data_IF_443478544886
#
_entry.id   IF_443478544886
#
_cell.length_a   1.000
_cell.length_b   1.000
_cell.length_c   1.000
_cell.angle_alpha   90.00
_cell.angle_beta   90.00
_cell.angle_gamma   90.00
#
_symmetry.space_group_name_H-M   'P 1'
#
loop_
_entity.id
_entity.type
_entity.pdbx_description
1 polymer ?
#
# COMPACT_ATOMS: atom_id res chain seq x y z
N UNK A 1 5.85 -11.47 8.46
CA UNK A 1 6.24 -10.60 9.23
C UNK A 1 7.80 -11.67 10.20
N UNK A 2 8.36 -11.10 11.14
CA UNK A 2 8.84 -12.17 11.67
C UNK A 2 8.60 -13.08 12.93
N UNK A 3 7.61 -12.18 13.38
CA UNK A 3 6.93 -12.95 14.57
C UNK A 3 5.91 -14.07 13.62
N UNK A 4 4.94 -13.95 12.70
CA UNK A 4 4.29 -15.16 12.00
C UNK A 4 5.15 -15.80 11.85
N UNK A 5 6.76 -16.32 11.16
CA UNK A 5 7.21 -16.93 10.66
C UNK A 5 7.92 -17.80 11.95
N UNK A 6 8.36 -17.35 13.40
CA UNK A 6 8.95 -17.49 14.45
C UNK A 6 8.00 -18.17 15.15
N UNK A 7 6.68 -17.90 15.63
CA UNK A 7 5.51 -18.16 16.36
C UNK A 7 4.32 -18.71 15.42
N UNK A 8 3.87 -17.74 15.02
CA UNK A 8 2.48 -17.49 14.42
C UNK A 8 2.09 -19.15 13.69
N UNK A 9 2.85 -19.29 12.55
CA UNK A 9 3.12 -20.62 11.60
C UNK A 9 3.45 -21.95 12.60
N UNK A 10 4.38 -21.48 13.99
CA UNK A 10 4.75 -23.03 14.11
C UNK A 10 4.22 -23.21 15.59
N UNK A 11 2.90 -22.23 15.51
CA UNK A 11 2.43 -22.51 16.89
C UNK A 11 1.49 -23.86 16.65
N UNK A 12 1.13 -24.63 17.42
CA UNK A 12 0.40 -25.91 17.31
C UNK A 12 -1.00 -24.92 18.15
N UNK A 13 -2.39 -25.33 16.44
CA UNK A 13 -3.37 -24.91 17.04
C UNK A 13 -4.76 -26.29 17.34
N UNK A 14 -4.93 -26.45 18.55
CA UNK A 14 -5.60 -27.83 19.11
C UNK A 14 -6.95 -28.23 18.38
N UNK A 15 -7.56 -27.08 17.91
CA UNK A 15 -8.59 -27.44 17.06
C UNK A 15 -8.32 -27.82 15.90
N UNK A 16 -7.51 -27.26 14.76
CA UNK A 16 -7.05 -27.74 13.69
C UNK A 16 -5.96 -29.59 14.15
N UNK A 17 -5.29 -29.39 15.29
CA UNK A 17 -4.64 -30.69 15.21
C UNK A 17 -3.38 -30.80 14.78
N UNK A 18 -2.95 -29.31 14.01
CA UNK A 18 -1.17 -29.03 13.81
C UNK A 18 -1.39 -27.72 13.63
N UNK A 19 -0.05 -27.25 12.95
CA UNK A 19 0.98 -26.20 12.69
C UNK A 19 0.18 -25.85 11.39
N UNK A 20 0.12 -24.57 11.02
CA UNK A 20 -0.32 -23.43 9.93
C UNK A 20 0.74 -23.89 8.85
N UNK A 21 2.09 -23.48 9.56
CA UNK A 21 2.81 -24.20 8.55
C UNK A 21 2.89 -25.57 7.61
N UNK A 22 2.66 -26.57 8.76
CA UNK A 22 3.16 -28.13 8.00
C UNK A 22 1.66 -28.31 7.10
N UNK A 23 0.26 -27.58 7.41
CA UNK A 23 -1.04 -27.57 6.53
C UNK A 23 -0.35 -26.55 5.17
N UNK A 24 0.13 -25.75 5.29
CA UNK A 24 1.00 -24.80 4.43
C UNK A 24 1.54 -25.62 3.05
N UNK A 25 2.43 -26.59 4.02
CA UNK A 25 3.67 -27.29 2.59
C UNK A 25 2.39 -28.37 1.81
N UNK A 26 1.13 -28.42 2.62
CA UNK A 26 0.67 -29.87 2.11
C UNK A 26 -0.58 -29.19 1.00
N UNK A 27 -0.84 -28.01 1.25
CA UNK A 27 -2.49 -27.52 0.71
C UNK A 27 -1.44 -26.49 -0.34
N UNK A 28 0.17 -25.67 -0.56
CA UNK A 28 0.65 -25.22 -1.49
C UNK A 28 0.62 -25.52 -2.86
N UNK A 29 0.17 -26.92 -3.14
CA UNK A 29 0.43 -27.63 -4.61
C UNK A 29 -1.10 -27.66 -5.42
N UNK A 30 -2.03 -27.63 -4.19
CA UNK A 30 -3.16 -27.84 -4.71
C UNK A 30 -3.84 -26.08 -5.30
N UNK A 31 -2.96 -24.94 -4.87
CA UNK A 31 -3.73 -23.92 -4.90
C UNK A 31 -2.96 -23.52 -6.85
N UNK A 32 -3.76 -22.61 -7.72
CA UNK A 32 -3.77 -21.80 -8.87
C UNK A 32 -2.75 -21.05 -8.74
N UNK A 33 -1.85 -20.58 -9.80
CA UNK A 33 -1.06 -19.57 -9.80
C UNK A 33 -1.54 -18.42 -9.60
N UNK A 34 -0.72 -17.35 -8.79
CA UNK A 34 -1.25 -15.61 -8.78
C UNK A 34 -1.48 -15.16 -10.23
N UNK A 35 -2.90 -14.58 -10.83
CA UNK A 35 -2.58 -13.88 -11.81
C UNK A 35 -1.81 -13.11 -12.43
N UNK A 36 -1.69 -13.25 -13.54
CA UNK A 36 -0.33 -12.57 -14.54
C UNK A 36 -0.97 -11.06 -15.67
N UNK A 37 -1.25 -10.19 -15.05
CA UNK A 37 -0.65 -9.07 -13.95
C UNK A 37 -1.09 -9.69 -13.06
N UNK A 38 -0.30 -9.07 -11.50
CA UNK A 38 -1.20 -8.96 -10.37
C UNK A 38 -2.00 -7.82 -10.74
N UNK A 39 -3.53 -7.95 -9.61
CA UNK A 39 -4.19 -6.80 -9.72
C UNK A 39 -3.35 -5.53 -8.97
N UNK A 40 -4.22 -4.81 -9.39
CA UNK A 40 -4.14 -3.27 -8.95
C UNK A 40 -4.73 -2.92 -7.65
N UNK A 41 -3.76 -2.80 -6.79
CA UNK A 41 -4.25 -2.43 -5.45
C UNK A 41 -4.30 -1.13 -4.98
N UNK A 42 -2.83 -0.21 -5.41
CA UNK A 42 -3.56 1.22 -5.47
C UNK A 42 -4.79 1.80 -5.37
N UNK A 43 -4.41 2.50 -4.14
CA UNK A 43 -5.64 3.40 -3.76
C UNK A 43 -5.79 4.47 -4.59
N UNK A 44 -6.99 5.24 -5.93
CA UNK A 44 -6.65 6.43 -6.38
C UNK A 44 -7.03 7.15 -5.66
N UNK A 45 -6.99 8.48 -5.67
CA UNK A 45 -7.90 9.61 -4.93
C UNK A 45 -8.16 10.75 -6.31
N UNK A 46 -8.39 11.74 -5.63
CA UNK A 46 -8.54 13.22 -5.82
C UNK A 46 -8.14 14.23 -5.51
N UNK A 47 -7.32 15.00 -5.23
CA UNK A 47 -6.65 15.91 -4.28
C UNK A 47 -6.83 17.07 -4.79
N UNK A 48 -6.86 18.37 -3.97
CA UNK A 48 -6.08 19.86 -4.70
C UNK A 48 -4.87 20.29 -3.26
N UNK A 49 -4.53 20.56 -4.37
CA UNK A 49 -3.09 21.12 -3.69
C UNK A 49 -3.55 22.65 -3.15
N UNK A 50 -2.93 22.23 -1.94
CA UNK A 50 -3.00 23.78 -0.87
C UNK A 50 -1.88 24.52 -1.35
N UNK A 51 -1.87 25.82 -0.92
CA UNK A 51 -1.84 27.11 -1.51
C UNK A 51 -0.04 27.18 -1.18
N UNK A 52 -0.15 26.22 -0.12
CA UNK A 52 1.69 26.31 0.58
C UNK A 52 2.46 25.07 -0.35
N UNK A 53 1.74 24.66 -0.93
CA UNK A 53 2.45 23.57 -1.91
C UNK A 53 2.36 21.69 -1.29
N UNK A 54 1.28 21.66 -0.64
CA UNK A 54 1.17 20.65 0.17
C UNK A 54 -0.13 20.06 -0.73
N UNK A 55 -0.78 18.66 -0.41
CA UNK A 55 -1.72 17.42 -0.57
C UNK A 55 -1.77 16.77 0.86
N UNK A 56 -2.73 16.95 1.16
CA UNK A 56 -3.48 16.01 1.86
C UNK A 56 -3.38 14.51 1.76
N UNK A 57 -3.48 13.60 2.24
CA UNK A 57 -3.57 12.07 1.62
C UNK A 57 -3.57 11.01 2.86
N UNK A 58 -4.90 10.46 3.09
CA UNK A 58 -5.01 9.93 4.08
C UNK A 58 -4.90 10.53 5.97
N UNK A 59 -4.53 11.62 5.89
CA UNK A 59 -4.15 12.49 6.81
C UNK A 59 -2.91 13.06 7.11
N UNK A 60 -1.64 12.38 6.55
CA UNK A 60 -0.22 12.62 6.18
C UNK A 60 -0.21 14.04 5.02
N UNK A 61 0.51 15.29 5.02
CA UNK A 61 0.98 16.29 4.11
C UNK A 61 1.85 15.51 2.98
N UNK A 62 1.96 16.12 2.18
CA UNK A 62 2.92 15.72 0.82
C UNK A 62 3.04 16.90 0.10
N UNK A 63 4.11 17.30 0.32
CA UNK A 63 4.76 18.22 -0.77
C UNK A 63 4.78 18.02 -2.34
N UNK A 64 4.29 19.32 -2.57
CA UNK A 64 4.27 19.34 -4.31
C UNK A 64 4.54 20.45 -5.15
N UNK A 65 5.39 20.42 -6.11
CA UNK A 65 6.55 21.44 -7.18
C UNK A 65 5.34 22.79 -7.04
N UNK A 66 5.93 23.96 -6.89
CA UNK A 66 5.29 24.81 -6.18
C UNK A 66 3.96 25.48 -7.66
N UNK A 67 4.68 25.08 -8.84
CA UNK A 67 3.83 25.29 -10.15
C UNK A 67 2.41 24.83 -9.96
N UNK A 68 1.94 23.61 -9.10
CA UNK A 68 1.03 23.03 -8.86
C UNK A 68 -0.21 23.19 -8.02
N UNK A 69 0.50 24.65 -6.88
CA UNK A 69 -0.31 25.24 -5.63
C UNK A 69 -2.01 25.12 -6.43
N UNK A 70 -3.15 24.77 -5.92
CA UNK A 70 -4.66 25.36 -6.38
C UNK A 70 -4.93 24.59 -7.47
N UNK A 71 -4.18 23.51 -8.04
CA UNK A 71 -4.28 22.51 -8.97
C UNK A 71 -5.32 21.11 -8.56
N UNK A 72 -5.84 20.29 -9.40
CA UNK A 72 -6.22 19.16 -8.81
C UNK A 72 -5.39 18.35 -9.34
N UNK A 73 -4.99 17.60 -8.73
CA UNK A 73 -3.74 16.30 -9.27
C UNK A 73 -4.66 15.12 -8.61
N UNK A 74 -3.89 13.60 -9.23
CA UNK A 74 -4.29 12.58 -9.26
C UNK A 74 -3.29 12.04 -8.38
N UNK A 75 -3.65 10.97 -7.38
CA UNK A 75 -3.06 10.39 -6.21
C UNK A 75 -2.75 9.11 -6.51
N UNK A 76 -2.00 8.64 -6.14
CA UNK A 76 -2.01 7.09 -6.08
C UNK A 76 -1.57 6.27 -4.57
N UNK A 77 -1.95 5.81 -4.04
CA UNK A 77 -1.85 5.60 -2.95
C UNK A 77 -1.52 3.73 -2.73
N UNK A 78 -0.50 3.46 -2.06
CA UNK A 78 0.13 1.86 -2.02
C UNK A 78 0.38 1.52 -0.12
N UNK A 79 0.32 0.91 0.20
CA UNK A 79 1.28 0.32 1.63
C UNK A 79 2.75 1.34 1.91
N UNK A 80 3.41 1.51 0.60
CA UNK A 80 4.66 2.18 0.77
C UNK A 80 4.62 3.54 0.08
N UNK A 81 4.15 3.94 -0.49
CA UNK A 81 4.50 5.08 -1.26
C UNK A 81 3.35 5.94 -2.06
N UNK A 82 3.45 7.09 -2.05
CA UNK A 82 2.18 8.25 -2.51
C UNK A 82 2.71 8.98 -3.72
N UNK A 83 2.11 8.54 -5.08
CA UNK A 83 2.71 9.28 -6.16
C UNK A 83 1.19 10.24 -6.38
N UNK A 84 1.84 11.59 -6.52
CA UNK A 84 1.40 12.60 -7.90
C UNK A 84 1.52 12.65 -8.72
N UNK A 85 0.02 13.01 -9.59
CA UNK A 85 0.08 12.73 -11.08
C UNK A 85 -0.54 14.10 -11.37
N UNK A 86 -0.23 14.57 -12.28
CA UNK A 86 -1.25 16.03 -13.12
C UNK A 86 -1.09 15.44 -14.33
N UNK A 87 -2.78 15.62 -14.62
CA UNK A 87 -3.09 15.40 -16.59
C UNK A 87 -2.16 14.07 -16.96
N UNK A 88 -2.07 13.03 -16.31
CA UNK A 88 -1.44 11.85 -16.95
C UNK A 88 -0.23 11.81 -16.71
N UNK A 89 0.67 13.03 -16.14
CA UNK A 89 1.84 12.93 -15.34
C UNK A 89 2.57 12.70 -14.27
N UNK A 90 3.56 12.27 -14.19
CA UNK A 90 3.97 11.81 -12.21
C UNK A 90 4.64 13.36 -12.31
N UNK A 91 4.50 13.79 -11.15
CA UNK A 91 5.19 14.96 -10.52
C UNK A 91 5.93 14.64 -9.65
N UNK A 92 5.54 13.64 -8.57
CA UNK A 92 6.57 13.36 -7.66
C UNK A 92 6.29 12.08 -6.73
N UNK A 93 7.33 11.34 -6.19
CA UNK A 93 6.27 10.28 -5.29
C UNK A 93 7.31 10.27 -3.98
N UNK A 94 6.70 10.02 -2.96
CA UNK A 94 7.13 10.15 -1.59
C UNK A 94 6.74 8.65 -1.15
N UNK A 95 7.22 8.25 0.07
CA UNK A 95 7.17 7.19 1.16
C UNK A 95 6.34 7.52 1.65
N UNK A 96 5.47 6.49 1.96
CA UNK A 96 3.53 6.46 2.71
C UNK A 96 4.60 7.21 3.95
N UNK A 97 3.42 7.92 4.40
CA UNK A 97 3.30 8.21 5.85
C UNK A 97 2.27 8.06 6.26
N UNK A 98 2.26 7.45 7.87
CA UNK A 98 1.03 7.47 8.69
C UNK A 98 0.97 8.11 9.71
N UNK A 99 1.84 9.38 9.87
CA UNK A 99 1.49 10.01 11.26
C UNK A 99 0.85 10.99 10.41
N UNK A 100 -0.02 11.27 10.75
CA UNK A 100 -1.21 12.63 11.23
C UNK A 100 -0.24 13.97 10.77
N UNK A 101 -0.45 14.74 9.96
CA UNK A 101 -0.22 15.91 9.95
C UNK A 101 -0.62 17.50 10.54
#
# INVERSE_FOLDING_TARGET
DQWADEVAFRRHHRRVGGRVGDAWVVERGFLGPLPDPLPDTDRRLEVRAARDGFVRVEGADYSVPPGYAGRRLQVRVSTTEVIVWCEGRRLVTHRRSFVPA
#
